data_IF_792641944356
#
_entry.id   IF_792641944356
#
_cell.length_a   1.000
_cell.length_b   1.000
_cell.length_c   1.000
_cell.angle_alpha   90.00
_cell.angle_beta   90.00
_cell.angle_gamma   90.00
#
_symmetry.space_group_name_H-M   'P 1'
#
loop_
_entity.id
_entity.type
_entity.pdbx_description
1 polymer ?
#
# COMPACT_ATOMS: atom_id res chain seq x y z
N UNK A 1 3.87 -6.40 -22.08
CA UNK A 1 3.62 -7.15 -21.29
C UNK A 1 2.59 -8.56 -21.71
N UNK A 2 2.56 -9.65 -21.12
CA UNK A 2 1.95 -11.11 -21.47
C UNK A 2 0.13 -10.48 -21.05
N UNK A 3 -0.61 -10.50 -22.06
CA UNK A 3 -2.44 -10.09 -21.60
C UNK A 3 -2.79 -10.17 -20.62
N UNK A 4 -2.82 -11.66 -20.34
CA UNK A 4 -3.27 -12.43 -18.94
C UNK A 4 -3.32 -11.31 -17.69
N UNK A 5 -2.06 -11.24 -17.88
CA UNK A 5 -1.17 -10.34 -16.60
C UNK A 5 -1.61 -9.33 -16.96
N UNK A 6 -1.86 -8.05 -17.85
CA UNK A 6 -3.15 -7.10 -18.14
C UNK A 6 -4.39 -6.94 -17.51
N UNK A 7 -5.16 -8.10 -18.13
CA UNK A 7 -6.17 -8.00 -17.99
C UNK A 7 -6.74 -8.68 -16.80
N UNK A 8 -5.28 -9.62 -15.69
CA UNK A 8 -5.74 -9.85 -14.29
C UNK A 8 -5.34 -8.39 -13.16
N UNK A 9 -4.70 -7.93 -13.82
CA UNK A 9 -4.40 -6.85 -13.13
C UNK A 9 -5.57 -5.32 -13.17
N UNK A 10 -6.34 -5.15 -14.68
CA UNK A 10 -7.15 -4.15 -14.64
C UNK A 10 -8.10 -4.65 -14.27
N UNK A 11 -9.06 -5.70 -14.37
CA UNK A 11 -10.09 -6.69 -13.91
C UNK A 11 -10.28 -7.23 -12.36
N UNK A 12 -9.00 -7.07 -12.21
CA UNK A 12 -9.45 -7.77 -10.77
C UNK A 12 -8.32 -7.48 -9.73
N UNK A 13 -8.60 -5.69 -9.20
CA UNK A 13 -7.77 -5.35 -8.44
C UNK A 13 -7.77 -5.81 -7.24
N UNK A 14 -8.71 -6.07 -6.48
CA UNK A 14 -8.92 -6.58 -5.33
C UNK A 14 -9.01 -7.64 -4.98
N UNK A 15 -8.61 -8.94 -5.47
CA UNK A 15 -8.89 -10.33 -5.21
C UNK A 15 -7.47 -11.08 -4.89
N UNK A 16 -6.76 -11.98 -3.86
CA UNK A 16 -6.03 -12.28 -3.09
C UNK A 16 -5.89 -13.28 -3.72
N UNK A 17 -6.89 -14.07 -4.21
CA UNK A 17 -5.91 -15.40 -5.22
C UNK A 17 -5.19 -15.22 -6.09
N UNK A 18 -5.70 -13.77 -7.00
CA UNK A 18 -5.09 -13.70 -8.59
C UNK A 18 -3.80 -13.05 -7.81
N UNK A 19 -3.59 -12.45 -6.97
CA UNK A 19 -2.02 -12.51 -6.77
C UNK A 19 -0.95 -13.32 -6.78
N UNK A 20 -1.69 -14.75 -6.56
CA UNK A 20 -0.88 -15.60 -6.53
C UNK A 20 0.20 -15.87 -8.20
N UNK A 21 -1.31 -15.92 -8.86
CA UNK A 21 -0.77 -15.92 -10.83
C UNK A 21 -0.25 -15.22 -10.93
N UNK A 22 -0.62 -13.72 -10.78
CA UNK A 22 0.33 -12.53 -11.17
C UNK A 22 1.78 -12.61 -10.63
N UNK A 23 2.18 -13.51 -9.03
CA UNK A 23 4.00 -13.88 -9.33
C UNK A 23 4.21 -15.02 -9.93
N UNK A 24 2.97 -16.04 -10.47
CA UNK A 24 3.59 -17.02 -11.05
C UNK A 24 4.29 -16.67 -12.49
N UNK A 25 3.60 -15.16 -13.11
CA UNK A 25 3.30 -14.90 -14.70
C UNK A 25 4.78 -14.05 -14.45
N UNK A 26 5.43 -13.31 -13.48
CA UNK A 26 6.45 -12.31 -12.85
C UNK A 26 7.45 -12.75 -13.51
N UNK A 27 7.83 -13.83 -13.71
CA UNK A 27 9.09 -14.75 -14.22
C UNK A 27 9.11 -14.84 -15.58
N UNK A 28 8.20 -14.00 -16.24
CA UNK A 28 7.97 -13.70 -18.12
C UNK A 28 8.33 -12.41 -18.08
N UNK A 29 8.29 -11.54 -17.22
CA UNK A 29 8.37 -10.13 -17.48
C UNK A 29 10.17 -9.85 -17.85
N UNK A 30 9.90 -9.25 -18.79
CA UNK A 30 11.58 -8.77 -19.25
C UNK A 30 11.63 -7.17 -18.76
N UNK A 31 12.21 -6.95 -17.73
CA UNK A 31 12.48 -5.79 -16.80
C UNK A 31 12.52 -5.27 -15.54
N UNK A 32 13.58 -5.11 -15.26
CA UNK A 32 13.46 -5.07 -13.29
C UNK A 32 12.42 -4.15 -12.92
N UNK A 33 12.22 -2.90 -13.23
CA UNK A 33 11.46 -1.81 -13.30
C UNK A 33 9.77 -2.33 -12.45
N UNK A 34 9.68 -2.96 -13.74
CA UNK A 34 8.44 -3.92 -13.12
C UNK A 34 8.27 -4.93 -12.12
N UNK A 35 9.65 -5.14 -11.77
CA UNK A 35 9.64 -6.44 -11.24
C UNK A 35 9.85 -5.98 -9.79
N UNK A 36 10.19 -4.67 -9.64
CA UNK A 36 10.41 -4.06 -8.04
C UNK A 36 9.14 -3.39 -7.89
N UNK A 37 8.43 -2.67 -8.53
CA UNK A 37 7.04 -1.99 -8.42
C UNK A 37 6.23 -3.20 -8.43
N UNK A 38 5.86 -4.05 -8.72
CA UNK A 38 4.73 -5.30 -8.30
C UNK A 38 5.49 -5.59 -7.18
N UNK A 39 6.60 -6.21 -6.94
CA UNK A 39 6.71 -6.77 -5.75
C UNK A 39 6.42 -5.46 -4.29
N UNK A 40 6.63 -4.05 -4.84
CA UNK A 40 6.51 -3.35 -3.50
C UNK A 40 5.41 -2.99 -3.33
N UNK A 41 4.47 -3.45 -4.35
CA UNK A 41 2.76 -3.31 -4.62
C UNK A 41 2.06 -4.34 -3.32
N UNK A 42 2.89 -5.73 -3.52
CA UNK A 42 2.29 -6.66 -2.70
C UNK A 42 2.54 -6.51 -1.61
N UNK A 43 4.00 -6.07 -0.86
CA UNK A 43 4.98 -5.54 0.21
C UNK A 43 3.67 -4.75 1.17
N UNK A 44 3.42 -3.69 0.09
CA UNK A 44 2.53 -2.45 0.45
C UNK A 44 1.05 -2.92 1.36
N UNK A 45 0.60 -4.06 0.34
CA UNK A 45 -0.61 -4.53 0.97
C UNK A 45 -0.84 -5.07 1.90
N UNK A 46 0.50 -5.97 2.18
CA UNK A 46 0.89 -6.34 3.56
C UNK A 46 0.69 -5.72 4.52
N UNK A 47 1.77 -4.63 4.65
CA UNK A 47 1.94 -3.75 5.29
C UNK A 47 0.62 -2.74 5.72
N UNK A 48 -0.13 -2.90 4.97
CA UNK A 48 -1.21 -1.96 5.20
C UNK A 48 -2.67 -2.93 5.65
N UNK A 49 -2.30 -4.07 5.68
CA UNK A 49 -3.00 -4.96 6.22
C UNK A 49 -2.25 -4.90 7.98
N UNK A 50 -1.35 -4.96 7.89
CA UNK A 50 -0.93 -5.52 9.33
C UNK A 50 -0.99 -3.84 10.16
N UNK A 51 -0.93 -3.09 9.69
CA UNK A 51 -1.24 -1.71 11.01
C UNK A 51 -2.29 -2.01 11.71
N UNK A 52 -3.42 -2.46 11.71
CA UNK A 52 -4.71 -2.37 12.84
C UNK A 52 -3.67 -3.10 14.34
N UNK A 53 -3.66 -4.35 13.62
CA UNK A 53 -2.25 -4.72 14.32
C UNK A 53 -1.29 -4.64 15.21
N UNK A 54 -0.38 -3.68 14.35
CA UNK A 54 0.78 -2.85 14.81
C UNK A 54 0.54 -2.14 15.67
N UNK A 55 -0.84 -1.47 15.62
CA UNK A 55 -1.65 -0.33 16.33
C UNK A 55 -1.95 -0.79 17.56
N UNK A 56 -2.50 -1.75 17.58
CA UNK A 56 -2.95 -2.48 19.05
C UNK A 56 -2.24 -2.69 19.50
N UNK A 57 -0.92 -3.84 18.94
CA UNK A 57 0.45 -3.77 19.67
C UNK A 57 0.92 -2.64 20.10
N UNK A 58 0.89 -1.10 19.96
CA UNK A 58 1.60 -0.18 20.69
C UNK A 58 0.90 0.05 21.82
N UNK A 59 -0.31 0.50 21.27
CA UNK A 59 -1.28 1.13 22.10
C UNK A 59 -1.27 -0.03 23.76
N UNK A 60 -1.58 0.77 24.97
CA UNK A 60 -2.18 -0.39 26.02
C UNK A 60 -2.23 0.95 26.97
N UNK A 61 -3.17 0.27 27.72
CA UNK A 61 -3.89 0.99 29.30
C UNK A 61 -3.14 0.40 29.56
N UNK A 62 -2.28 1.69 30.73
CA UNK A 62 -1.34 1.41 31.75
C UNK A 62 -1.84 1.76 32.99
N UNK A 63 -1.90 0.50 34.17
CA UNK A 63 -2.63 1.29 35.44
C UNK A 63 -1.74 2.05 36.17
N UNK A 64 -2.52 3.08 36.62
CA UNK A 64 -1.70 4.17 37.81
C UNK A 64 -2.07 3.28 39.23
N UNK A 65 -0.49 4.28 40.00
CA UNK A 65 -0.13 3.07 41.24
C UNK A 65 -0.40 4.89 42.14
N UNK A 66 -0.99 4.61 42.76
CA UNK A 66 -0.53 5.42 43.66
C UNK A 66 -0.42 4.68 45.43
N UNK A 67 0.91 5.65 46.19
CA UNK A 67 1.66 5.01 47.41
C UNK A 67 0.79 5.58 48.01
N UNK A 68 0.43 4.69 49.29
CA UNK A 68 -0.82 5.35 50.22
C UNK A 68 0.39 5.22 51.24
N UNK A 69 0.37 6.15 52.25
CA UNK A 69 1.31 6.24 53.81
C UNK A 69 0.10 6.06 54.68
N UNK A 70 -0.12 5.58 55.40
CA UNK A 70 -0.32 5.32 57.24
C UNK A 70 0.24 5.71 57.54
N UNK A 71 -0.29 6.91 58.36
CA UNK A 71 0.26 7.25 59.77
C UNK A 71 -0.64 7.30 60.79
N UNK A 72 -0.54 7.23 62.16
CA UNK A 72 -1.37 6.96 63.30
C UNK A 72 -2.62 5.99 63.03
N UNK A 73 -3.27 5.86 61.78
CA UNK A 73 -4.24 5.03 61.41
C UNK A 73 -5.08 5.85 60.89
N UNK A 74 -4.19 7.07 60.57
CA UNK A 74 -4.39 7.83 58.86
C UNK A 74 -4.31 7.56 57.42
N UNK A 75 -5.00 6.84 56.58
CA UNK A 75 -4.34 7.09 55.27
C UNK A 75 -4.57 7.78 54.55
N UNK A 76 -3.16 8.56 53.93
CA UNK A 76 -2.94 9.69 52.97
C UNK A 76 -2.32 9.16 52.07
N UNK A 77 -2.99 9.37 50.59
CA UNK A 77 -2.14 9.46 49.47
C UNK A 77 -1.11 10.30 49.26
N UNK A 78 0.59 9.89 48.97
CA UNK A 78 1.66 10.65 48.66
C UNK A 78 1.28 10.88 47.34
N UNK A 79 0.94 12.03 47.30
CA UNK A 79 0.55 12.82 46.18
C UNK A 79 1.88 13.49 45.56
N UNK A 80 2.44 13.04 44.58
CA UNK A 80 4.17 13.76 43.94
C UNK A 80 3.55 15.10 43.28
N UNK A 81 2.85 15.93 44.12
CA UNK A 81 2.50 17.46 44.10
C UNK A 81 1.89 18.25 45.12
N UNK A 82 3.36 18.18 45.75
CA UNK A 82 4.05 19.44 46.75
C UNK A 82 3.98 20.68 46.16
N UNK A 83 3.07 21.64 45.91
CA UNK A 83 3.73 23.11 45.85
C UNK A 83 3.39 23.54 47.01
N UNK A 84 4.79 22.96 47.82
CA UNK A 84 5.42 23.37 48.98
C UNK A 84 7.06 22.38 49.25
N UNK A 85 8.08 23.77 48.65
CA UNK A 85 9.38 23.45 48.46
C UNK A 85 10.46 22.83 49.74
N UNK A 86 9.53 22.45 50.78
CA UNK A 86 9.88 22.83 52.27
C UNK A 86 9.93 20.92 53.33
N UNK A 87 9.32 20.21 52.57
CA UNK A 87 9.22 19.19 53.39
C UNK A 87 10.16 17.88 52.85
N UNK A 88 11.29 18.08 52.79
CA UNK A 88 12.29 17.10 52.53
C UNK A 88 11.76 15.38 52.27
N UNK A 89 11.69 14.68 51.85
CA UNK A 89 11.04 13.35 51.87
C UNK A 89 11.98 12.60 52.74
N UNK A 90 12.93 12.97 53.39
CA UNK A 90 13.56 12.22 54.62
C UNK A 90 13.25 12.38 55.73
N UNK A 91 12.07 13.62 55.89
CA UNK A 91 11.80 14.39 57.41
C UNK A 91 10.74 13.91 57.87
N UNK A 92 9.92 12.85 56.68
CA UNK A 92 8.52 11.88 57.04
C UNK A 92 9.16 10.55 57.10
N UNK A 93 10.26 10.27 56.50
CA UNK A 93 10.29 8.66 56.73
C UNK A 93 11.13 8.65 58.17
N UNK A 94 11.92 9.92 59.08
CA UNK A 94 12.65 9.69 60.03
C UNK A 94 11.73 9.94 61.16
N UNK A 95 10.43 10.16 60.89
CA UNK A 95 9.48 10.79 62.58
C UNK A 95 8.54 9.32 62.18
N UNK A 96 8.78 7.63 61.21
CA UNK A 96 7.69 6.87 61.22
C UNK A 96 8.42 5.36 62.04
N UNK A 97 7.86 5.08 63.57
CA UNK A 97 8.48 3.70 64.40
C UNK A 97 8.13 2.87 63.42
N UNK A 98 6.98 2.70 62.59
CA UNK A 98 6.47 1.63 61.31
C UNK A 98 6.12 2.43 60.17
N UNK A 99 6.72 2.54 58.85
CA UNK A 99 5.90 3.00 57.86
C UNK A 99 5.04 2.30 57.33
N UNK A 100 4.03 1.83 57.16
CA UNK A 100 3.41 1.05 56.63
C UNK A 100 2.96 1.12 55.22
N UNK A 101 3.72 1.15 53.97
CA UNK A 101 3.67 1.46 52.82
C UNK A 101 2.56 0.66 51.80
N UNK A 102 2.15 1.49 51.33
CA UNK A 102 0.74 0.23 50.46
C UNK A 102 0.52 1.02 49.18
N UNK A 103 1.19 0.17 48.32
CA UNK A 103 0.55 0.52 46.85
C UNK A 103 -0.88 0.34 46.11
N UNK A 104 -1.54 1.37 46.18
CA UNK A 104 -2.57 0.53 45.67
C UNK A 104 -3.08 1.27 44.30
N UNK A 105 -3.88 0.39 43.33
CA UNK A 105 -4.31 0.46 41.79
C UNK A 105 -4.99 1.80 42.02
N UNK A 106 -4.63 2.84 40.92
CA UNK A 106 -6.47 4.09 41.04
C UNK A 106 -6.96 3.68 39.83
N UNK A 107 -8.07 4.11 40.32
CA UNK A 107 -9.13 3.70 39.59
C UNK A 107 -9.18 4.19 37.76
N UNK A 108 -8.50 5.04 38.02
CA UNK A 108 -7.66 5.91 36.24
C UNK A 108 -6.44 5.02 35.52
N UNK A 109 -7.21 4.60 34.42
CA UNK A 109 -5.94 4.48 33.50
C UNK A 109 -5.86 5.29 32.65
N UNK A 110 -4.24 4.90 32.10
CA UNK A 110 -3.77 6.07 31.37
C UNK A 110 -3.36 5.20 30.19
N UNK A 111 -3.82 6.12 28.89
CA UNK A 111 -3.23 5.38 27.55
C UNK A 111 -1.88 6.03 27.45
N UNK A 112 -1.35 4.88 27.16
CA UNK A 112 0.15 4.22 27.25
C UNK A 112 0.81 3.99 25.78
N UNK A 113 1.89 4.35 25.48
CA UNK A 113 2.58 3.90 24.14
C UNK A 113 3.69 2.97 24.70
N UNK A 114 4.10 2.13 23.73
CA UNK A 114 5.40 1.47 23.94
C UNK A 114 6.20 1.95 23.03
N UNK A 115 7.20 2.35 23.50
CA UNK A 115 8.03 3.97 23.14
C UNK A 115 8.88 2.96 21.54
N UNK A 116 9.30 1.93 21.98
CA UNK A 116 9.83 1.02 20.99
C UNK A 116 9.01 0.35 19.96
N UNK A 117 7.56 0.09 19.73
CA UNK A 117 6.96 -0.22 18.67
C UNK A 117 6.66 1.64 18.27
N UNK A 118 6.49 2.32 19.20
CA UNK A 118 6.07 3.07 18.47
C UNK A 118 6.94 3.79 17.02
N UNK A 119 8.71 3.42 17.35
CA UNK A 119 9.76 4.27 17.14
C UNK A 119 9.72 3.18 15.60
N UNK A 120 9.66 1.76 15.72
CA UNK A 120 9.60 0.62 14.94
C UNK A 120 8.61 1.01 13.89
N UNK A 121 7.34 1.49 14.44
CA UNK A 121 6.14 1.83 13.30
C UNK A 121 6.46 3.15 11.99
N UNK A 122 7.31 3.95 12.84
CA UNK A 122 7.55 5.31 12.17
C UNK A 122 8.60 5.20 11.46
N UNK A 123 9.64 4.50 11.74
CA UNK A 123 10.67 3.77 10.72
C UNK A 123 9.61 2.89 9.45
N UNK A 124 8.73 2.35 9.64
CA UNK A 124 8.26 1.39 8.86
C UNK A 124 7.56 2.58 8.05
N UNK A 125 6.61 3.36 8.33
CA UNK A 125 5.89 4.20 7.85
C UNK A 125 6.62 5.23 7.01
N UNK A 126 7.73 5.56 7.45
CA UNK A 126 8.87 6.68 6.64
C UNK A 126 9.56 5.87 5.49
N UNK A 127 10.22 4.63 5.14
CA UNK A 127 10.72 3.84 4.21
C UNK A 127 9.04 3.21 3.11
N UNK A 128 8.06 3.09 4.22
CA UNK A 128 6.63 3.09 2.96
C UNK A 128 6.54 4.08 2.24
N UNK A 129 6.50 5.61 3.31
CA UNK A 129 6.39 7.03 2.26
C UNK A 129 7.23 6.73 1.29
N UNK A 130 8.60 6.64 1.57
CA UNK A 130 9.70 7.25 0.27
C UNK A 130 9.76 6.11 -0.52
N UNK A 131 8.93 4.85 -0.50
CA UNK A 131 8.90 4.05 -1.42
C UNK A 131 8.07 4.05 -2.55
N UNK A 132 6.69 4.53 -1.63
CA UNK A 132 5.35 4.74 -2.64
C UNK A 132 5.51 5.85 -3.25
N UNK A 133 6.24 7.14 -2.75
CA UNK A 133 6.61 8.25 -3.66
C UNK A 133 7.40 7.83 -4.89
N UNK A 134 8.82 7.04 -4.51
CA UNK A 134 9.21 6.34 -5.40
C UNK A 134 9.65 5.94 -6.59
N UNK A 135 7.47 5.27 -6.18
CA UNK A 135 7.08 4.50 -7.48
C UNK A 135 6.44 4.99 -8.14
N UNK A 136 5.58 6.20 -7.55
CA UNK A 136 4.69 7.49 -8.24
C UNK A 136 5.26 8.39 -9.06
N UNK A 137 6.66 8.71 -8.16
CA UNK A 137 7.78 9.14 -9.47
C UNK A 137 7.90 8.84 -10.88
N UNK A 138 8.50 7.18 -10.37
CA UNK A 138 8.79 6.54 -11.30
C UNK A 138 7.62 6.39 -12.90
N UNK A 139 6.68 6.32 -12.17
CA UNK A 139 5.13 6.31 -12.97
C UNK A 139 4.95 7.51 -13.72
N UNK A 140 5.05 8.75 -13.00
CA UNK A 140 4.89 10.05 -13.46
C UNK A 140 6.11 10.36 -14.38
N UNK A 141 7.03 9.84 -14.42
CA UNK A 141 8.00 10.59 -15.28
C UNK A 141 8.39 9.56 -16.48
N UNK A 142 7.82 8.30 -16.57
CA UNK A 142 8.40 7.14 -17.32
C UNK A 142 7.20 6.43 -17.96
N UNK A 143 5.69 7.12 -18.05
CA UNK A 143 4.33 6.81 -18.39
C UNK A 143 4.14 8.00 -19.11
N UNK A 144 4.29 8.08 -20.26
CA UNK A 144 3.83 8.73 -21.59
C UNK A 144 2.20 9.17 -21.42
N UNK A 145 1.62 7.64 -20.75
CA UNK A 145 0.04 8.11 -20.65
C UNK A 145 -0.62 8.84 -19.82
N UNK A 146 -0.09 8.11 -18.93
CA UNK A 146 -0.27 9.10 -17.02
C UNK A 146 0.33 10.59 -17.41
N UNK A 147 1.48 11.32 -17.81
CA UNK A 147 1.82 12.78 -18.48
C UNK A 147 1.06 13.11 -19.60
N UNK A 148 -0.06 12.61 -20.06
CA UNK A 148 -1.06 12.78 -20.87
C UNK A 148 -2.49 13.19 -20.43
N UNK A 149 -2.71 12.48 -19.24
CA UNK A 149 -3.93 12.58 -18.39
C UNK A 149 -4.76 11.52 -18.66
N UNK A 150 -4.38 10.24 -19.32
CA UNK A 150 -5.02 9.21 -19.54
C UNK A 150 -5.78 8.19 -18.35
N UNK A 151 -7.16 8.42 -17.87
CA UNK A 151 -6.84 7.24 -16.99
C UNK A 151 -7.58 6.04 -17.68
N UNK A 152 -6.87 5.52 -16.89
CA UNK A 152 -6.85 3.72 -17.10
C UNK A 152 -7.80 3.43 -16.42
N UNK A 153 -9.32 3.61 -17.17
CA UNK A 153 -10.25 3.32 -16.64
C UNK A 153 -11.02 1.91 -16.82
N UNK A 154 -12.04 0.67 -16.18
CA UNK A 154 -12.06 -0.69 -16.28
C UNK A 154 -12.68 -0.52 -18.07
N UNK A 155 -13.72 0.39 -18.17
CA UNK A 155 -14.13 0.07 -19.26
C UNK A 155 -12.92 0.66 -20.67
N UNK A 156 -12.11 1.14 -20.74
CA UNK A 156 -11.59 1.82 -22.00
C UNK A 156 -10.50 0.73 -21.90
N UNK A 157 -10.03 0.15 -20.57
CA UNK A 157 -9.50 -0.96 -20.81
C UNK A 157 -9.83 -2.57 -21.25
N UNK A 158 -11.62 -2.65 -21.11
CA UNK A 158 -12.35 -3.79 -21.88
C UNK A 158 -11.80 -3.19 -23.40
N UNK A 159 -12.19 -2.20 -24.08
CA UNK A 159 -11.82 -1.77 -25.21
C UNK A 159 -10.51 -1.98 -25.75
N UNK A 160 -9.38 -1.56 -25.40
CA UNK A 160 -8.21 -2.31 -25.61
C UNK A 160 -8.13 -2.87 -25.61
N UNK A 161 -8.42 -4.26 -24.99
CA UNK A 161 -8.29 -5.56 -25.12
C UNK A 161 -8.93 -6.14 -25.63
N UNK A 162 -9.99 -5.81 -26.08
CA UNK A 162 -11.16 -6.59 -27.12
C UNK A 162 -10.22 -5.90 -28.55
N UNK A 163 -9.91 -4.79 -28.53
CA UNK A 163 -9.26 -4.69 -29.98
C UNK A 163 -7.91 -5.37 -30.10
N UNK A 164 -7.32 -5.76 -28.98
CA UNK A 164 -5.79 -6.23 -29.40
C UNK A 164 -6.46 -7.79 -29.79
N UNK A 165 -7.14 -8.40 -28.64
CA UNK A 165 -7.70 -9.72 -29.47
C UNK A 165 -8.44 -9.68 -30.59
N UNK A 166 -9.09 -8.87 -31.39
CA UNK A 166 -9.64 -8.62 -32.48
C UNK A 166 -8.50 -8.81 -33.47
N UNK A 167 -7.55 -8.12 -33.24
CA UNK A 167 -5.92 -7.91 -33.88
C UNK A 167 -5.19 -9.35 -34.21
N UNK A 168 -4.91 -9.90 -32.74
CA UNK A 168 -4.92 -11.55 -32.78
C UNK A 168 -5.25 -12.20 -33.55
N UNK A 169 -6.04 -12.62 -33.48
CA UNK A 169 -7.33 -13.82 -34.14
C UNK A 169 -8.27 -13.35 -35.25
N UNK A 170 -8.33 -12.28 -35.49
CA UNK A 170 -9.46 -11.80 -36.64
C UNK A 170 -11.04 -11.39 -36.27
N UNK A 171 -12.05 -11.44 -36.58
CA UNK A 171 -13.17 -10.93 -36.67
C UNK A 171 -13.72 -11.87 -35.94
N UNK A 172 -13.64 -13.37 -36.15
CA UNK A 172 -14.42 -14.41 -35.97
C UNK A 172 -14.00 -15.34 -34.55
N UNK A 173 -13.66 -14.19 -33.58
CA UNK A 173 -13.48 -14.94 -31.91
C UNK A 173 -14.44 -15.33 -31.83
N UNK A 174 -15.53 -15.11 -31.55
CA UNK A 174 -16.84 -15.52 -31.37
C UNK A 174 -16.91 -17.30 -31.38
N UNK A 175 -16.05 -17.66 -32.25
CA UNK A 175 -16.05 -19.19 -32.60
C UNK A 175 -15.19 -20.15 -31.59
N UNK A 176 -14.48 -19.37 -31.00
CA UNK A 176 -13.26 -20.26 -29.76
C UNK A 176 -14.18 -20.28 -29.06
N UNK A 177 -13.53 -21.46 -28.48
CA UNK A 177 -13.80 -22.23 -26.66
C UNK A 177 -12.74 -21.32 -25.54
N UNK A 178 -13.39 -21.01 -24.88
CA UNK A 178 -12.01 -20.67 -23.97
C UNK A 178 -10.86 -20.87 -23.51
N UNK A 179 -10.46 -22.43 -23.70
CA UNK A 179 -9.69 -23.01 -23.43
C UNK A 179 -8.66 -22.78 -24.75
N UNK A 180 -9.62 -22.88 -25.91
CA UNK A 180 -8.70 -22.52 -27.29
C UNK A 180 -8.22 -21.16 -27.22
N UNK A 181 -9.08 -20.02 -26.55
CA UNK A 181 -8.96 -19.12 -27.03
C UNK A 181 -7.48 -18.52 -25.86
N UNK A 182 -7.92 -18.95 -24.88
CA UNK A 182 -6.35 -19.00 -23.80
C UNK A 182 -5.47 -19.66 -24.37
N UNK A 183 -5.23 -20.57 -25.30
CA UNK A 183 -3.97 -21.46 -26.20
C UNK A 183 -3.22 -20.11 -26.93
N UNK A 184 -4.49 -19.63 -27.88
CA UNK A 184 -3.92 -18.95 -28.62
C UNK A 184 -3.59 -18.17 -28.50
N UNK A 185 -3.81 -17.20 -27.54
CA UNK A 185 -3.23 -15.55 -26.90
C UNK A 185 -2.19 -16.10 -26.65
N UNK A 186 -1.58 -17.51 -25.69
CA UNK A 186 -0.59 -17.30 -25.25
C UNK A 186 0.43 -17.91 -26.45
N UNK A 187 0.33 -17.94 -27.47
CA UNK A 187 1.29 -18.16 -28.53
C UNK A 187 2.05 -16.52 -29.20
N UNK A 188 0.83 -15.42 -29.07
CA UNK A 188 1.15 -13.87 -29.05
C UNK A 188 2.57 -13.42 -28.45
N UNK A 189 3.48 -12.87 -28.76
CA UNK A 189 3.99 -12.10 -27.83
C UNK A 189 3.22 -11.22 -26.68
N UNK A 190 3.80 -10.42 -25.80
CA UNK A 190 3.35 -9.59 -25.12
C UNK A 190 3.19 -8.62 -25.52
N UNK A 191 1.51 -8.11 -24.99
CA UNK A 191 0.86 -6.92 -25.56
C UNK A 191 1.70 -5.55 -24.93
N UNK A 192 1.52 -4.19 -26.21
CA UNK A 192 2.61 -3.01 -25.81
C UNK A 192 1.40 -1.84 -26.22
N UNK A 193 0.82 -0.82 -25.44
CA UNK A 193 0.18 0.23 -26.16
C UNK A 193 0.94 0.99 -27.39
N UNK A 194 0.72 1.35 -28.80
CA UNK A 194 1.18 1.80 -29.90
C UNK A 194 -0.04 2.44 -30.22
N UNK A 195 0.64 3.65 -31.15
CA UNK A 195 -0.30 4.53 -32.19
C UNK A 195 -0.41 4.24 -33.21
N UNK A 196 -1.94 4.33 -33.93
CA UNK A 196 -2.09 3.89 -35.36
C UNK A 196 -2.50 5.45 -35.56
N UNK A 197 -2.23 5.51 -36.58
CA UNK A 197 -3.18 6.97 -37.69
C UNK A 197 -4.33 6.59 -38.07
N UNK A 198 -5.36 6.98 -37.99
CA UNK A 198 -6.61 6.79 -38.41
C UNK A 198 -6.66 7.69 -39.47
N UNK A 199 -6.48 7.19 -40.83
CA UNK A 199 -5.81 8.49 -42.13
C UNK A 199 -7.83 9.07 -42.31
N UNK A 200 -8.54 8.65 -41.64
CA UNK A 200 -10.39 9.09 -41.87
C UNK A 200 -10.60 9.92 -40.82
N UNK A 201 -9.58 11.02 -40.02
CA UNK A 201 -9.98 11.62 -38.68
C UNK A 201 -8.72 12.87 -38.31
N UNK A 202 -7.59 12.55 -39.16
CA UNK A 202 -6.57 13.33 -38.85
C UNK A 202 -6.24 13.09 -37.15
N UNK A 203 -6.40 11.64 -36.48
CA UNK A 203 -6.63 11.58 -35.26
C UNK A 203 -5.66 10.01 -34.99
N UNK A 204 -5.00 10.37 -34.25
CA UNK A 204 -4.06 9.17 -33.30
C UNK A 204 -5.52 8.58 -32.74
N UNK A 205 -5.47 6.86 -32.73
CA UNK A 205 -5.82 5.97 -31.82
C UNK A 205 -4.72 5.30 -31.36
N UNK A 206 -4.74 5.22 -29.65
CA UNK A 206 -3.85 4.66 -28.94
C UNK A 206 -4.54 3.52 -28.99
N UNK A 207 -4.06 1.96 -29.04
CA UNK A 207 -4.45 1.26 -29.00
C UNK A 207 -3.40 0.18 -27.72
N UNK A 208 -4.29 -0.44 -27.47
CA UNK A 208 -2.95 -2.09 -26.73
C UNK A 208 -2.57 -3.02 -28.03
N UNK A 209 -1.64 -3.23 -28.48
CA UNK A 209 -1.22 -4.50 -29.55
C UNK A 209 -0.02 -4.97 -29.40
N UNK A 210 -0.34 -6.22 -30.10
CA UNK A 210 1.03 -7.65 -30.25
C UNK A 210 2.24 -6.90 -30.87
N UNK A 211 2.23 -5.79 -31.68
CA UNK A 211 2.96 -5.27 -32.66
C UNK A 211 4.34 -4.68 -31.71
N UNK A 212 5.05 -5.21 -31.59
CA UNK A 212 6.67 -4.29 -31.13
C UNK A 212 7.08 -3.20 -31.68
N UNK A 213 6.24 -2.23 -31.83
CA UNK A 213 6.64 -0.80 -31.74
C UNK A 213 7.58 -0.22 -31.16
N UNK A 214 8.60 0.70 -30.73
CA UNK A 214 9.23 0.87 -29.76
C UNK A 214 8.96 1.53 -28.89
N UNK A 215 9.66 2.57 -27.99
CA UNK A 215 9.02 3.24 -26.47
C UNK A 215 7.67 4.18 -27.44
N UNK A 216 6.58 3.80 -26.71
CA UNK A 216 5.40 4.66 -26.81
C UNK A 216 6.02 6.28 -26.81
N UNK A 217 5.69 6.74 -27.76
CA UNK A 217 5.83 8.42 -28.12
C UNK A 217 4.96 8.85 -28.11
N UNK A 218 4.18 9.89 -27.78
CA UNK A 218 2.92 10.61 -28.15
C UNK A 218 3.72 12.26 -28.01
N UNK A 219 2.82 12.36 -29.66
CA UNK A 219 3.01 14.16 -29.96
C UNK A 219 3.08 14.90 -29.04
N UNK A 220 2.97 15.96 -28.45
CA UNK A 220 1.98 17.30 -28.25
C UNK A 220 1.43 17.85 -28.46
N UNK A 221 1.57 17.69 -30.25
CA UNK A 221 0.69 18.96 -31.31
C UNK A 221 -0.72 18.16 -31.16
N UNK A 222 -0.37 16.91 -31.55
CA UNK A 222 -1.69 15.72 -32.01
C UNK A 222 -2.62 15.97 -31.03
N UNK A 223 -4.29 15.36 -31.84
CA UNK A 223 -4.99 15.34 -30.71
C UNK A 223 -5.19 13.81 -30.97
N UNK A 224 -5.76 12.79 -29.55
CA UNK A 224 -6.01 11.75 -29.49
C UNK A 224 -7.34 11.37 -29.25
N UNK A 225 -7.72 10.40 -30.56
CA UNK A 225 -9.32 10.09 -30.32
C UNK A 225 -9.88 9.45 -29.33
N UNK A 226 -11.14 9.90 -29.16
CA UNK A 226 -11.98 8.90 -28.14
C UNK A 226 -12.61 8.41 -29.39
#
# INVERSE_FOLDING_TARGET
>A
MPIDLFTSLVFNPFHFTSKVRIVKSLGRIKGWRIKTAMIWIFFSTVYIASIPAINDAMTGYIPRYTTNVTINGTTTALNDHTDNPRADPVDILDSLDDPHISCELEKNYAWGFATFWVLLSALLCTIWIIGTYAIWLDAQHHSELVRKGRKMGMNCAIVDVAESITEALGPDTNAYSEAELEKALKKHPGVMFSVEERVEKDMEHIRLSYKRDGRLQLSWMKKYGA
#
